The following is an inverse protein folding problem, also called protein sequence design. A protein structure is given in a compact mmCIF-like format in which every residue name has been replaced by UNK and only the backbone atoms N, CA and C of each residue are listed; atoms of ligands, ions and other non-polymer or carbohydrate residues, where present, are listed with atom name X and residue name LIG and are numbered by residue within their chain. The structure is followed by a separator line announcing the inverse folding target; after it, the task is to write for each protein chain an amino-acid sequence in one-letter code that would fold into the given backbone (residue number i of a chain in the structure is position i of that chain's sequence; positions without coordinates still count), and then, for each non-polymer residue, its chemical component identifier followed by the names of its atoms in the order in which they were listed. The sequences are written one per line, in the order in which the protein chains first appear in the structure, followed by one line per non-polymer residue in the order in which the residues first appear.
data_IF_755464952088
#
_entry.id   IF_755464952088
#
_cell.length_a   1.000
_cell.length_b   1.000
_cell.length_c   1.000
_cell.angle_alpha   90.00
_cell.angle_beta   90.00
_cell.angle_gamma   90.00
#
_symmetry.space_group_name_H-M   'P 1'
#
loop_
_entity.id
_entity.type
_entity.pdbx_description
1 polymer ?
#
# COMPACT_ATOMS: atom_id res chain seq x y z
N UNK A 1 10.93 -16.91 -31.33
CA UNK A 1 9.62 -16.65 -30.57
C UNK A 1 8.63 -16.53 -31.01
N UNK A 2 7.18 -16.97 -30.68
CA UNK A 2 6.09 -16.70 -31.91
C UNK A 2 5.66 -15.85 -30.65
N UNK A 3 5.28 -14.56 -32.00
CA UNK A 3 4.77 -12.91 -31.65
C UNK A 3 3.89 -12.72 -30.38
N UNK A 4 3.15 -13.81 -30.88
CA UNK A 4 1.93 -13.79 -29.30
C UNK A 4 2.51 -14.28 -28.22
N UNK A 5 3.43 -15.19 -27.87
CA UNK A 5 4.15 -15.68 -26.52
C UNK A 5 4.69 -14.52 -26.22
N UNK A 6 5.55 -13.85 -27.28
CA UNK A 6 5.91 -12.54 -26.77
C UNK A 6 5.60 -11.74 -26.07
N UNK A 7 4.11 -11.27 -26.67
CA UNK A 7 3.23 -10.12 -26.23
C UNK A 7 3.30 -10.49 -24.58
N UNK A 8 2.60 -11.65 -24.32
CA UNK A 8 2.21 -12.36 -23.29
C UNK A 8 2.84 -12.13 -22.52
N UNK A 9 4.14 -12.32 -22.70
CA UNK A 9 5.51 -12.29 -21.74
C UNK A 9 5.53 -11.13 -21.13
N UNK A 10 5.67 -10.11 -21.76
CA UNK A 10 5.58 -8.64 -22.02
C UNK A 10 4.71 -8.49 -20.78
N UNK A 11 3.27 -8.36 -21.57
CA UNK A 11 2.26 -8.22 -20.54
C UNK A 11 2.07 -9.31 -18.63
N UNK A 12 2.61 -10.39 -19.13
CA UNK A 12 2.40 -11.05 -17.42
C UNK A 12 3.87 -10.18 -16.28
N UNK A 13 4.76 -9.48 -17.27
CA UNK A 13 6.19 -8.61 -16.81
C UNK A 13 5.03 -7.61 -16.19
N UNK A 14 5.03 -6.72 -17.22
CA UNK A 14 4.22 -5.55 -16.48
C UNK A 14 3.15 -5.63 -15.97
N UNK A 15 2.47 -6.66 -15.84
CA UNK A 15 1.17 -6.76 -14.58
C UNK A 15 1.74 -6.96 -13.36
N UNK A 16 3.20 -8.13 -12.95
CA UNK A 16 3.62 -8.37 -11.87
C UNK A 16 4.11 -7.24 -11.45
N UNK A 17 4.96 -6.71 -12.42
CA UNK A 17 5.97 -5.14 -11.77
C UNK A 17 4.80 -3.92 -11.63
N UNK A 18 4.15 -4.15 -11.87
CA UNK A 18 2.22 -2.60 -11.47
C UNK A 18 2.31 -3.41 -9.87
N UNK A 19 1.70 -4.07 -10.30
CA UNK A 19 1.96 -4.98 -8.25
C UNK A 19 2.66 -4.93 -7.53
N UNK A 20 4.01 -5.92 -7.81
CA UNK A 20 4.81 -5.22 -6.75
C UNK A 20 5.07 -3.82 -6.42
N UNK A 21 5.07 -2.69 -7.71
CA UNK A 21 5.33 -1.13 -7.09
C UNK A 21 4.46 -1.20 -6.04
N UNK A 22 3.14 -1.15 -6.12
CA UNK A 22 1.55 -0.45 -5.83
C UNK A 22 1.50 -1.49 -4.08
N UNK A 23 2.60 -2.48 -4.09
CA UNK A 23 2.70 -3.24 -2.68
C UNK A 23 3.74 -3.07 -1.78
N UNK A 24 4.66 -2.61 -2.72
CA UNK A 24 5.90 -1.95 -1.89
C UNK A 24 5.12 -0.52 -1.40
N UNK A 25 5.01 -0.04 -1.96
CA UNK A 25 4.51 1.46 -1.62
C UNK A 25 3.75 1.01 -0.19
N UNK A 26 2.28 0.56 -0.13
CA UNK A 26 1.71 0.33 0.63
C UNK A 26 2.49 -0.32 1.87
N UNK A 27 3.91 -0.94 1.75
CA UNK A 27 4.38 -1.05 3.08
C UNK A 27 4.95 -0.53 3.62
N UNK A 28 6.22 0.35 2.57
CA UNK A 28 6.57 1.46 3.44
C UNK A 28 5.90 2.32 3.63
N UNK A 29 4.66 2.90 3.51
CA UNK A 29 3.62 3.44 4.02
C UNK A 29 2.97 2.98 5.53
N UNK A 30 2.90 1.95 5.62
CA UNK A 30 2.74 0.86 6.97
C UNK A 30 3.96 1.35 7.72
N UNK A 31 4.88 1.21 7.28
CA UNK A 31 6.56 1.47 8.06
C UNK A 31 6.59 2.53 8.00
N UNK A 32 6.01 3.54 7.60
CA UNK A 32 6.27 4.71 7.77
C UNK A 32 5.50 5.73 8.85
N UNK A 33 3.84 4.60 9.24
CA UNK A 33 2.83 5.25 9.91
C UNK A 33 3.25 4.61 11.35
N UNK A 34 3.96 3.19 11.41
CA UNK A 34 4.79 2.51 12.53
C UNK A 34 6.24 3.11 12.97
N UNK A 35 6.64 3.36 12.12
CA UNK A 35 7.91 4.14 12.97
C UNK A 35 7.64 5.98 13.47
N UNK A 36 6.87 6.56 12.77
CA UNK A 36 6.17 7.97 13.19
C UNK A 36 5.46 7.84 14.44
N UNK A 37 4.80 6.37 15.35
CA UNK A 37 3.71 6.55 15.63
C UNK A 37 3.70 7.25 17.33
N UNK A 38 4.74 7.98 17.27
CA UNK A 38 4.99 8.53 19.04
C UNK A 38 4.56 9.76 18.56
N UNK A 39 4.68 10.65 17.83
CA UNK A 39 5.04 11.86 17.13
C UNK A 39 3.95 12.46 16.34
N UNK A 40 3.34 13.87 16.61
CA UNK A 40 2.61 14.44 15.57
C UNK A 40 3.34 15.24 14.66
N UNK A 41 3.55 14.98 13.36
CA UNK A 41 4.10 15.58 12.07
C UNK A 41 4.44 16.78 13.34
N UNK A 42 5.36 17.88 13.16
CA UNK A 42 5.27 19.60 13.20
C UNK A 42 4.23 20.53 12.72
N UNK A 43 3.83 19.71 11.32
CA UNK A 43 3.16 19.92 10.14
C UNK A 43 1.41 20.42 10.67
N UNK A 44 1.28 19.12 11.51
CA UNK A 44 -0.10 18.88 12.45
C UNK A 44 -0.08 19.74 13.56
N UNK A 45 0.82 20.04 14.22
CA UNK A 45 1.12 20.07 15.58
C UNK A 45 0.03 21.70 15.31
N UNK A 46 -0.96 21.94 16.56
CA UNK A 46 -2.19 22.50 16.74
C UNK A 46 -2.88 22.75 15.91
N UNK A 47 -3.10 21.67 14.65
CA UNK A 47 -4.36 21.48 14.33
C UNK A 47 -5.24 20.49 14.33
N UNK A 48 -4.34 19.35 14.77
CA UNK A 48 -4.96 18.10 15.35
C UNK A 48 -4.60 17.65 17.15
N UNK A 49 -5.38 17.47 17.65
CA UNK A 49 -4.97 17.26 18.56
C UNK A 49 -4.50 15.51 18.80
N UNK A 50 -3.23 15.41 19.59
CA UNK A 50 -2.97 13.82 19.69
C UNK A 50 -3.88 12.23 20.00
N UNK A 51 -4.88 12.63 20.60
CA UNK A 51 -6.03 11.71 20.56
C UNK A 51 -6.58 11.37 18.92
N UNK A 52 -6.47 12.18 18.35
CA UNK A 52 -7.15 12.58 16.81
C UNK A 52 -6.66 11.91 16.18
N UNK A 53 -5.27 12.25 16.45
CA UNK A 53 -4.23 11.56 15.47
C UNK A 53 -3.70 10.47 15.25
N UNK A 54 -3.71 9.83 16.98
CA UNK A 54 -3.78 8.16 17.02
C UNK A 54 -4.95 7.59 16.83
N UNK A 55 -6.38 8.05 17.29
CA UNK A 55 -7.13 7.28 16.37
C UNK A 55 -7.40 7.28 14.59
N UNK A 56 -7.52 8.45 13.68
CA UNK A 56 -6.80 8.89 12.38
C UNK A 56 -5.18 8.01 12.02
N UNK A 57 -4.49 7.44 13.03
CA UNK A 57 -3.59 6.68 12.33
C UNK A 57 -4.06 5.12 12.47
N UNK A 58 -4.50 4.64 13.76
CA UNK A 58 -4.97 3.33 14.10
C UNK A 58 -6.27 2.76 12.77
N UNK A 59 -7.13 3.66 12.15
CA UNK A 59 -7.46 3.98 11.63
C UNK A 59 -6.79 3.15 10.06
N UNK A 60 -5.84 4.31 9.24
CA UNK A 60 -4.84 4.19 8.51
C UNK A 60 -4.23 3.08 8.41
N UNK A 61 -3.77 2.58 9.88
CA UNK A 61 -2.86 0.99 9.86
C UNK A 61 -3.65 -0.05 9.66
N UNK A 62 -5.27 0.01 10.00
CA UNK A 62 -6.01 -1.37 10.17
C UNK A 62 -6.35 -1.35 8.08
N UNK A 63 -6.40 -0.15 7.89
CA UNK A 63 -7.49 0.13 6.16
C UNK A 63 -5.99 -0.07 5.48
N UNK A 64 -4.64 -0.09 5.59
CA UNK A 64 -3.91 -0.47 4.44
C UNK A 64 -3.51 -2.23 4.94
N UNK A 65 -3.40 -2.66 6.36
CA UNK A 65 -3.27 -3.95 6.07
C UNK A 65 -4.54 -5.11 5.42
N UNK A 66 -5.62 -4.33 5.82
CA UNK A 66 -6.95 -4.84 4.77
C UNK A 66 -6.74 -4.76 3.30
N UNK A 67 -5.66 -3.22 3.26
CA UNK A 67 -5.87 -3.38 1.28
C UNK A 67 -4.78 -3.92 1.14
N UNK A 68 -3.51 -4.50 1.69
CA UNK A 68 -2.62 -5.39 0.93
C UNK A 68 -3.40 -6.69 1.10
N UNK A 69 -4.17 -7.66 2.35
CA UNK A 69 -5.04 -8.51 1.92
C UNK A 69 -6.05 -8.43 0.36
N UNK A 70 -6.69 -7.55 0.26
CA UNK A 70 -7.55 -7.48 -0.83
C UNK A 70 -6.39 -6.77 -2.19
N UNK A 71 -6.09 -6.92 -2.22
CA UNK A 71 -5.07 -6.08 -3.37
C UNK A 71 -4.72 -7.88 -3.54
N UNK A 72 -4.12 -9.01 -2.99
CA UNK A 72 -3.70 -9.73 -3.33
C UNK A 72 -4.72 -10.95 -3.83
N UNK A 73 -5.84 -10.31 -2.92
CA UNK A 73 -7.43 -11.80 -3.57
C UNK A 73 -7.91 -11.19 -4.78
N UNK A 74 -7.83 -9.61 -5.04
CA UNK A 74 -8.49 -9.04 -5.92
C UNK A 74 -7.25 -9.55 -7.41
N UNK A 75 -6.22 -9.43 -7.76
CA UNK A 75 -5.41 -9.98 -8.19
C UNK A 75 -5.16 -11.26 -8.97
N UNK A 76 -5.41 -12.60 -7.62
CA UNK A 76 -5.68 -13.90 -7.42
C UNK A 76 -7.05 -14.45 -8.16
N UNK A 77 -8.04 -13.50 -8.21
CA UNK A 77 -9.14 -14.09 -8.62
C UNK A 77 -9.87 -12.96 -10.13
N UNK A 78 -9.19 -11.50 -10.22
CA UNK A 78 -9.58 -11.14 -11.36
C UNK A 78 -8.39 -11.40 -12.64
N UNK A 79 -7.30 -12.45 -12.52
CA UNK A 79 -7.17 -13.50 -13.51
C UNK A 79 -7.48 -14.51 -13.94
#
# INVERSE_FOLDING_TARGET
MNYTNTILTCWIVLFALDFFTEWLLDILNINTIIRNRNEVPENFTGFIDAETYRKSREYSLRKAHFGLFTSVQGRVFII
#
